data_IF_945179898296
#
_entry.id   IF_945179898296
#
_cell.length_a   1.000
_cell.length_b   1.000
_cell.length_c   1.000
_cell.angle_alpha   90.00
_cell.angle_beta   90.00
_cell.angle_gamma   90.00
#
_symmetry.space_group_name_H-M   'P 1'
#
loop_
_entity.id
_entity.type
_entity.pdbx_description
1 polymer ?
#
# COMPACT_ATOMS: atom_id res chain seq x y z
N UNK A 1 13.68 4.83 11.42
CA UNK A 1 13.20 2.92 11.45
C UNK A 1 13.35 2.46 10.51
N UNK A 2 14.35 1.23 10.76
CA UNK A 2 14.36 0.46 9.95
C UNK A 2 12.88 0.20 9.05
N UNK A 3 12.64 -0.55 8.05
CA UNK A 3 11.83 -1.47 6.79
C UNK A 3 12.37 -2.75 6.61
N UNK A 4 11.72 -3.95 6.49
CA UNK A 4 12.04 -5.30 6.25
C UNK A 4 11.28 -5.51 5.14
N UNK A 5 11.61 -6.16 3.76
CA UNK A 5 10.99 -6.73 3.01
C UNK A 5 11.33 -7.81 2.46
N UNK A 6 10.02 -8.41 2.87
CA UNK A 6 10.63 -9.93 2.56
C UNK A 6 10.46 -10.71 0.96
N UNK A 7 10.94 -11.20 0.42
CA UNK A 7 11.55 -12.11 -0.88
C UNK A 7 11.33 -13.63 -0.88
N UNK A 8 10.39 -14.38 -1.84
CA UNK A 8 10.48 -15.69 -2.02
C UNK A 8 12.15 -16.44 -2.76
N UNK A 9 12.38 -15.40 -3.40
CA UNK A 9 13.51 -15.86 -4.23
C UNK A 9 14.57 -14.53 -4.09
N UNK A 10 15.76 -14.72 -4.08
CA UNK A 10 17.26 -14.25 -3.85
C UNK A 10 17.95 -13.25 -4.77
N UNK A 11 17.42 -13.78 -6.39
CA UNK A 11 17.63 -12.64 -6.86
C UNK A 11 16.86 -12.16 -7.33
N UNK A 12 15.67 -11.82 -6.24
CA UNK A 12 14.94 -10.28 -6.86
C UNK A 12 15.25 -9.73 -5.54
N UNK A 13 15.58 -10.46 -3.95
CA UNK A 13 16.64 -9.50 -3.06
C UNK A 13 17.75 -8.92 -3.47
N UNK A 14 18.43 -9.20 -3.95
CA UNK A 14 19.44 -8.74 -4.36
C UNK A 14 19.51 -7.56 -6.01
N UNK A 15 18.31 -7.79 -6.46
CA UNK A 15 17.90 -7.01 -7.51
C UNK A 15 17.33 -5.76 -7.20
N UNK A 16 16.66 -5.94 -5.71
CA UNK A 16 16.14 -4.47 -5.33
C UNK A 16 17.31 -4.16 -4.50
N UNK A 17 18.52 -4.37 -3.98
CA UNK A 17 19.44 -4.26 -3.42
C UNK A 17 20.30 -3.75 -3.98
N UNK A 18 20.72 -4.01 -5.41
CA UNK A 18 22.26 -3.65 -6.63
C UNK A 18 21.37 -2.53 -7.38
N UNK A 19 20.32 -2.22 -7.54
CA UNK A 19 19.66 -1.49 -8.56
C UNK A 19 18.42 -1.32 -8.10
N UNK A 20 18.08 -1.02 -6.42
CA UNK A 20 16.63 -0.19 -6.21
C UNK A 20 15.62 -1.06 -6.93
N UNK A 21 15.28 -1.92 -7.82
CA UNK A 21 14.45 -2.38 -8.31
C UNK A 21 13.41 -2.79 -7.10
N UNK A 22 11.84 -2.16 -7.27
CA UNK A 22 10.62 -2.21 -6.90
C UNK A 22 9.35 -2.54 -7.26
N UNK A 23 9.15 -3.66 -7.03
CA UNK A 23 7.89 -3.90 -7.65
C UNK A 23 6.48 -3.14 -6.85
N UNK A 24 5.95 -2.20 -7.18
CA UNK A 24 4.54 -1.53 -7.03
C UNK A 24 3.42 -2.32 -7.41
N UNK A 25 2.52 -2.88 -6.23
CA UNK A 25 1.51 -3.50 -6.89
C UNK A 25 0.09 -2.48 -6.90
N UNK A 26 -1.33 -2.58 -7.19
CA UNK A 26 -2.10 -1.86 -6.80
C UNK A 26 -3.13 -3.19 -5.77
N UNK A 27 -3.74 -2.51 -4.98
CA UNK A 27 -4.45 -3.00 -3.94
C UNK A 27 -5.85 -4.09 -4.54
N UNK A 28 -5.79 -3.96 -5.93
CA UNK A 28 -6.66 -4.50 -6.78
C UNK A 28 -6.12 -5.86 -7.28
N UNK A 29 -4.90 -5.66 -7.61
CA UNK A 29 -4.09 -6.58 -7.66
C UNK A 29 -3.61 -7.85 -6.37
N UNK A 30 -3.43 -7.60 -4.93
CA UNK A 30 -3.34 -8.22 -3.97
C UNK A 30 -4.36 -8.92 -3.86
N UNK A 31 -5.82 -8.03 -4.09
CA UNK A 31 -6.71 -8.67 -3.44
C UNK A 31 -7.78 -10.20 -4.61
N UNK A 32 -6.33 -9.75 -5.63
CA UNK A 32 -6.95 -11.19 -6.37
C UNK A 32 -5.90 -12.14 -6.47
N UNK A 33 -4.81 -12.27 -5.66
CA UNK A 33 -3.49 -13.34 -5.40
C UNK A 33 -3.54 -13.64 -4.22
N UNK A 34 -4.20 -12.70 -3.48
CA UNK A 34 -4.22 -13.43 -1.18
C UNK A 34 -5.12 -14.71 -1.87
N UNK A 35 -4.36 -15.94 -0.90
CA UNK A 35 -5.11 -17.13 -1.06
C UNK A 35 -6.14 -17.18 -0.62
N UNK A 36 -7.16 -17.45 -1.34
CA UNK A 36 -8.52 -17.48 -0.95
C UNK A 36 -8.63 -16.82 0.57
N UNK A 37 -8.31 -15.46 0.45
CA UNK A 37 -8.30 -14.71 1.91
C UNK A 37 -7.72 -15.06 3.15
N UNK A 38 -6.69 -16.16 2.87
CA UNK A 38 -6.08 -16.64 4.34
C UNK A 38 -4.98 -15.82 4.25
N UNK A 39 -3.86 -14.91 3.48
CA UNK A 39 -3.09 -14.48 3.47
C UNK A 39 -3.63 -12.21 3.58
N UNK A 40 -4.71 -12.01 3.13
CA UNK A 40 -5.05 -11.02 2.68
C UNK A 40 -6.55 -10.52 2.74
N UNK A 41 -6.25 -9.28 2.60
CA UNK A 41 -7.43 -8.09 3.16
C UNK A 41 -8.42 -8.51 1.63
N UNK A 42 -9.55 -8.84 1.24
CA UNK A 42 -10.40 -8.61 0.35
C UNK A 42 -11.36 -7.53 0.21
N UNK A 43 -10.98 -6.90 1.23
CA UNK A 43 -11.20 -5.25 1.04
C UNK A 43 -10.13 -4.57 1.55
N UNK A 44 -9.04 -4.81 1.31
CA UNK A 44 -7.80 -3.63 1.02
C UNK A 44 -8.00 -2.71 -0.22
N UNK A 45 -7.76 -1.53 0.48
CA UNK A 45 -7.42 -0.34 -0.15
C UNK A 45 -10.03 0.02 -0.36
N UNK A 46 -10.21 -0.81 0.33
CA UNK A 46 -11.69 0.04 0.03
C UNK A 46 -11.90 0.29 1.53
N UNK A 47 -12.88 1.32 2.34
CA UNK A 47 -13.72 1.95 2.54
C UNK A 47 -15.16 1.58 2.79
N UNK A 48 -16.09 0.77 3.40
CA UNK A 48 -17.16 0.14 3.41
C UNK A 48 -17.90 0.96 5.09
N UNK A 49 -18.80 2.35 4.60
CA UNK A 49 -19.10 2.92 5.94
C UNK A 49 -20.95 2.12 5.43
N UNK A 50 -21.08 1.56 6.40
CA UNK A 50 -22.75 1.12 6.69
C UNK A 50 -23.40 0.90 7.68
N UNK A 51 -23.80 2.03 8.82
CA UNK A 51 -24.58 1.94 10.20
C UNK A 51 -25.71 1.48 9.76
N UNK A 52 -26.21 0.76 11.09
CA UNK A 52 -27.09 0.06 11.15
C UNK A 52 -28.33 1.07 10.75
N UNK A 53 -28.54 1.98 10.86
CA UNK A 53 -29.47 2.96 10.35
C UNK A 53 -29.47 3.49 9.19
N UNK A 54 -28.42 3.34 8.75
CA UNK A 54 -27.60 3.72 6.94
C UNK A 54 -27.63 5.32 7.03
N UNK A 55 -27.10 5.38 6.23
CA UNK A 55 -26.53 7.28 6.04
C UNK A 55 -27.19 7.74 5.32
N UNK A 56 -27.78 8.90 6.23
CA UNK A 56 -28.78 9.77 5.54
C UNK A 56 -28.15 11.23 4.70
N UNK A 57 -28.93 11.16 3.45
CA UNK A 57 -28.04 11.65 2.39
C UNK A 57 -29.23 12.96 2.30
N UNK A 58 -28.89 14.44 2.15
CA UNK A 58 -29.83 15.14 1.82
C UNK A 58 -29.50 16.00 0.78
N UNK A 59 -30.21 15.55 -0.83
CA UNK A 59 -30.37 15.99 -1.89
C UNK A 59 -30.10 17.98 -1.69
N UNK A 60 -28.80 18.22 -2.24
CA UNK A 60 -28.52 19.54 -2.43
C UNK A 60 -30.10 20.15 -2.98
N UNK A 61 -30.37 19.88 -4.03
CA UNK A 61 -30.82 20.99 -5.00
C UNK A 61 -32.43 20.72 -4.80
N UNK A 62 -33.40 19.58 -4.16
CA UNK A 62 -34.70 19.49 -3.85
C UNK A 62 -34.85 19.19 -2.32
N UNK A 63 -33.69 19.39 -1.46
CA UNK A 63 -34.09 18.85 0.04
C UNK A 63 -34.51 17.29 0.46
N UNK A 64 -34.87 16.63 -0.73
CA UNK A 64 -35.06 15.32 -0.42
C UNK A 64 -34.01 14.48 0.14
N UNK A 65 -34.29 13.85 0.97
CA UNK A 65 -34.10 12.77 2.01
C UNK A 65 -33.59 11.88 1.61
N UNK A 66 -32.81 11.08 1.52
CA UNK A 66 -32.60 9.60 1.22
C UNK A 66 -32.06 8.78 2.32
N UNK A 67 -32.57 7.79 2.75
CA UNK A 67 -31.86 7.03 3.99
C UNK A 67 -31.91 5.40 3.82
N UNK A 68 -31.25 4.40 4.68
CA UNK A 68 -30.69 3.30 4.33
C UNK A 68 -29.64 3.29 3.12
N UNK A 69 -28.52 4.21 3.10
CA UNK A 69 -27.55 4.10 2.23
C UNK A 69 -26.15 3.54 2.61
N UNK A 70 -25.30 2.72 2.02
CA UNK A 70 -24.14 2.71 2.25
C UNK A 70 -23.18 3.37 2.05
N UNK A 71 -21.82 3.77 1.94
CA UNK A 71 -21.10 4.10 1.33
C UNK A 71 -19.74 3.25 1.16
N UNK A 72 -19.34 3.41 -0.28
CA UNK A 72 -18.00 2.59 -0.74
C UNK A 72 -17.38 3.30 -1.41
N UNK A 73 -15.94 3.53 -0.70
CA UNK A 73 -14.94 3.89 -1.83
C UNK A 73 -13.86 3.05 -1.65
N UNK A 74 -12.64 3.18 -3.07
CA UNK A 74 -12.06 1.73 -3.27
C UNK A 74 -10.55 3.32 -3.92
N UNK A 75 -9.28 2.77 -3.20
CA UNK A 75 -8.24 3.55 -3.63
C UNK A 75 -7.60 2.98 -5.01
N UNK A 76 -8.09 2.79 -6.22
CA UNK A 76 -7.50 2.25 -7.46
C UNK A 76 -6.47 2.93 -8.16
N UNK A 77 -5.76 4.42 -7.79
CA UNK A 77 -5.05 5.44 -8.45
C UNK A 77 -3.68 4.94 -7.86
N UNK A 78 -3.49 4.03 -6.90
CA UNK A 78 -2.09 4.54 -6.40
C UNK A 78 -1.56 2.55 -6.43
N UNK A 79 -0.16 2.67 -6.05
CA UNK A 79 0.44 1.86 -6.20
C UNK A 79 0.84 1.55 -4.65
N UNK A 80 1.18 0.70 -4.60
CA UNK A 80 1.80 0.28 -3.15
C UNK A 80 3.12 -0.14 -3.02
N UNK A 81 4.24 -0.31 -2.01
CA UNK A 81 4.96 -1.24 -1.90
C UNK A 81 5.31 -1.59 -0.26
N UNK A 82 4.36 -2.64 -0.03
CA UNK A 82 4.45 -2.78 1.31
C UNK A 82 5.79 -3.69 1.94
N UNK A 83 6.26 -3.05 3.07
CA UNK A 83 7.39 -3.55 4.14
C UNK A 83 6.47 -3.83 5.62
N UNK A 84 7.64 -4.69 6.38
CA UNK A 84 7.64 -4.99 7.83
C UNK A 84 8.15 -4.23 8.45
N UNK A 85 7.29 -3.45 9.88
CA UNK A 85 8.62 -2.93 10.78
C UNK A 85 9.32 -3.62 11.42
N UNK A 86 9.13 -5.24 11.22
CA UNK A 86 9.73 -5.96 12.22
C UNK A 86 10.54 -7.30 11.36
N UNK A 87 11.67 -7.60 11.75
CA UNK A 87 12.39 -9.12 11.50
C UNK A 87 11.57 -10.11 12.15
N UNK A 88 11.29 -11.22 11.25
CA UNK A 88 10.05 -12.38 12.06
C UNK A 88 10.26 -13.10 11.17
N UNK A 89 10.52 -14.89 11.82
CA UNK A 89 10.57 -15.68 11.25
C UNK A 89 9.42 -16.58 10.97
N UNK A 90 7.86 -15.94 11.31
CA UNK A 90 6.74 -16.09 10.69
C UNK A 90 6.54 -15.23 9.55
N UNK A 91 7.03 -14.22 9.28
CA UNK A 91 6.68 -13.58 8.18
C UNK A 91 7.59 -14.13 6.95
N UNK A 92 8.74 -14.31 7.43
CA UNK A 92 9.41 -14.95 6.58
C UNK A 92 8.73 -16.76 5.41
N UNK A 93 7.99 -17.07 6.69
CA UNK A 93 7.48 -18.66 6.70
C UNK A 93 6.18 -18.14 5.31
N UNK A 94 5.99 -16.55 5.38
CA UNK A 94 4.44 -16.13 4.58
C UNK A 94 4.55 -15.09 3.22
N UNK A 95 6.23 -14.59 3.32
CA UNK A 95 6.37 -13.60 2.33
C UNK A 95 8.10 -13.76 1.62
N UNK A 96 8.71 -14.86 2.76
CA UNK A 96 10.14 -15.86 2.12
C UNK A 96 11.07 -15.47 2.25
N UNK A 97 12.42 -16.22 2.87
CA UNK A 97 13.04 -16.33 3.56
C UNK A 97 14.23 -15.26 3.33
N UNK A 98 14.51 -14.44 2.60
CA UNK A 98 15.41 -13.64 2.11
C UNK A 98 14.81 -11.92 2.75
N UNK A 99 14.72 -11.67 3.22
CA UNK A 99 14.44 -10.27 4.01
C UNK A 99 16.16 -9.65 4.24
N UNK A 100 15.40 -8.11 3.59
CA UNK A 100 16.12 -6.78 3.41
C UNK A 100 15.80 -6.03 4.04
N UNK A 101 16.04 -5.91 5.13
CA UNK A 101 16.59 -4.41 5.48
C UNK A 101 16.79 -3.21 4.68
N UNK A 102 16.54 -2.28 5.38
CA UNK A 102 15.96 -1.12 5.15
C UNK A 102 16.57 -0.45 5.95
N UNK A 103 17.73 0.61 6.27
CA UNK A 103 18.13 0.96 7.63
C UNK A 103 17.86 2.78 7.29
N UNK A 104 17.66 3.69 5.71
CA UNK A 104 16.98 4.64 6.13
C UNK A 104 15.71 4.58 4.59
N UNK A 105 15.07 4.00 4.92
CA UNK A 105 13.43 4.62 4.38
C UNK A 105 13.43 6.19 3.65
N UNK A 106 13.39 6.50 4.35
CA UNK A 106 14.02 8.29 3.96
C UNK A 106 14.43 8.47 2.83
N UNK A 107 15.75 7.62 2.55
CA UNK A 107 16.28 8.01 1.41
C UNK A 107 15.83 7.23 0.20
N UNK A 108 14.89 6.04 -0.13
CA UNK A 108 14.31 5.62 -0.69
C UNK A 108 13.07 6.64 -0.91
N UNK A 109 12.56 7.26 0.00
CA UNK A 109 11.56 8.28 -0.78
C UNK A 109 12.28 9.44 -1.11
N UNK A 110 13.23 9.97 -0.96
CA UNK A 110 13.86 10.73 -1.53
C UNK A 110 14.28 10.84 -3.20
N UNK A 111 14.48 9.15 -3.25
CA UNK A 111 15.15 8.95 -4.83
C UNK A 111 14.18 8.33 -5.99
N UNK A 112 13.04 8.22 -4.80
CA UNK A 112 11.73 8.02 -5.79
C UNK A 112 11.29 9.41 -6.13
N UNK A 113 10.86 10.44 -5.10
CA UNK A 113 10.65 11.64 -5.13
C UNK A 113 11.68 12.45 -6.64
N UNK A 114 13.29 11.88 -6.73
CA UNK A 114 13.70 12.60 -8.01
C UNK A 114 13.47 12.16 -9.32
N UNK A 115 13.02 11.13 -9.38
CA UNK A 115 12.45 9.96 -10.39
C UNK A 115 11.29 10.90 -11.21
N UNK A 116 10.78 12.23 -11.00
CA UNK A 116 9.64 13.32 -11.00
C UNK A 116 9.92 13.45 -12.40
N UNK A 117 9.28 13.49 -13.69
CA UNK A 117 9.08 13.76 -14.94
C UNK A 117 7.53 13.79 -15.52
N UNK A 118 8.19 14.60 -16.18
CA UNK A 118 6.32 15.52 -16.81
C UNK A 118 5.87 13.81 -17.95
N UNK A 119 6.43 13.33 -18.36
CA UNK A 119 6.72 12.80 -19.06
C UNK A 119 5.59 10.96 -18.78
N UNK A 120 6.06 10.73 -17.31
CA UNK A 120 5.55 10.07 -16.66
C UNK A 120 3.89 9.44 -15.89
N UNK A 121 3.60 9.08 -15.76
CA UNK A 121 2.15 8.59 -15.34
C UNK A 121 1.67 8.64 -14.14
N UNK A 122 2.75 8.49 -13.45
CA UNK A 122 2.89 8.01 -12.14
C UNK A 122 3.35 9.64 -11.23
N UNK A 123 3.04 9.79 -10.09
CA UNK A 123 2.90 11.03 -9.43
C UNK A 123 4.43 10.97 -8.59
N UNK A 124 5.68 11.01 -9.20
CA UNK A 124 6.19 10.46 -7.75
C UNK A 124 6.44 11.56 -6.99
N UNK A 125 6.23 12.78 -7.19
CA UNK A 125 6.32 14.35 -6.42
C UNK A 125 5.12 14.13 -4.77
N UNK A 126 3.78 13.30 -5.30
CA UNK A 126 3.23 12.44 -4.09
C UNK A 126 3.40 11.15 -3.45
N UNK A 127 4.40 10.91 -3.59
CA UNK A 127 5.60 9.71 -3.00
C UNK A 127 5.20 9.67 -1.60
N UNK A 128 4.85 9.16 -0.65
CA UNK A 128 4.48 9.01 0.63
C UNK A 128 4.89 7.87 1.48
N UNK A 129 5.31 7.31 2.78
CA UNK A 129 5.05 6.72 3.24
C UNK A 129 4.83 6.41 4.26
N UNK A 130 4.01 5.06 4.99
CA UNK A 130 2.94 5.32 6.29
C UNK A 130 2.99 4.19 6.67
N UNK A 131 2.97 3.93 8.16
CA UNK A 131 2.66 2.65 8.62
C UNK A 131 1.13 2.57 8.74
N UNK A 132 0.57 1.12 8.72
CA UNK A 132 -0.64 0.97 8.40
C UNK A 132 -1.56 1.06 9.61
N UNK A 133 -2.82 2.28 9.69
CA UNK A 133 -3.62 2.29 10.30
C UNK A 133 -4.72 0.58 10.88
N UNK A 134 -4.92 0.22 11.60
CA UNK A 134 -4.99 -0.55 11.74
C UNK A 134 -6.74 -0.58 12.58
N UNK A 135 -7.88 -0.62 12.06
CA UNK A 135 -9.32 0.02 12.86
C UNK A 135 -10.22 -0.75 11.96
N UNK A 136 -11.09 -0.87 12.76
CA UNK A 136 -12.37 -1.32 12.19
C UNK A 136 -12.84 -0.72 11.11
N UNK A 137 -13.66 -1.48 9.65
CA UNK A 137 -13.95 -0.77 7.86
C UNK A 137 -15.42 0.09 8.68
N UNK A 138 -15.69 0.18 9.50
CA UNK A 138 -17.40 0.28 9.61
C UNK A 138 -16.90 1.50 10.46
N UNK A 139 -15.91 1.87 11.03
CA UNK A 139 -15.88 3.15 11.31
C UNK A 139 -15.94 4.22 10.52
N UNK A 140 -16.86 5.59 11.28
CA UNK A 140 -17.07 6.60 10.25
C UNK A 140 -15.41 6.99 9.47
N UNK A 141 -15.46 6.93 8.30
CA UNK A 141 -14.03 7.32 7.23
C UNK A 141 -13.97 8.60 7.50
N UNK A 142 -14.30 9.77 8.45
CA UNK A 142 -14.27 11.47 8.48
C UNK A 142 -14.36 11.46 6.67
N UNK A 143 -12.45 11.98 6.60
CA UNK A 143 -12.19 12.35 5.54
C UNK A 143 -11.28 11.85 4.62
N UNK A 144 -10.50 10.57 5.18
CA UNK A 144 -9.77 9.13 4.31
C UNK A 144 -10.72 9.30 3.39
N UNK A 145 -11.92 9.07 3.33
CA UNK A 145 -12.37 8.42 1.52
C UNK A 145 -11.76 9.75 0.28
N UNK A 146 -12.02 10.77 0.78
CA UNK A 146 -11.64 12.21 -0.31
C UNK A 146 -10.06 11.50 -0.35
N UNK A 147 -9.25 10.64 -0.06
CA UNK A 147 -7.39 10.81 0.05
C UNK A 147 -7.39 9.24 -0.34
N UNK A 148 -7.01 9.04 -1.21
CA UNK A 148 -6.99 7.33 -1.94
C UNK A 148 -5.32 7.24 -1.47
N UNK A 149 -4.55 7.77 -0.67
CA UNK A 149 -3.78 7.62 -0.03
C UNK A 149 -3.31 6.97 1.02
N UNK A 150 -4.58 7.72 1.57
CA UNK A 150 -4.69 7.32 3.24
C UNK A 150 -5.42 6.30 3.17
N UNK A 151 -6.69 5.63 2.15
CA UNK A 151 -7.24 4.76 2.42
C UNK A 151 -6.15 3.57 2.00
N UNK A 152 -5.29 3.40 1.12
CA UNK A 152 -4.11 2.37 0.95
C UNK A 152 -3.35 2.36 2.30
N UNK A 153 -3.49 2.99 3.35
CA UNK A 153 -2.42 2.71 4.77
C UNK A 153 -3.84 2.00 6.20
N UNK A 154 -4.76 2.34 5.57
CA UNK A 154 -5.97 1.31 6.74
C UNK A 154 -6.33 -0.47 6.25
N UNK A 155 -6.31 -1.44 7.37
CA UNK A 155 -6.49 -2.24 7.34
C UNK A 155 -7.32 -2.54 8.66
N UNK A 156 -8.39 -3.79 8.42
CA UNK A 156 -9.03 -4.28 9.45
C UNK A 156 -8.11 -5.00 11.12
N UNK A 157 -8.25 -4.75 11.92
CA UNK A 157 -7.71 -4.95 13.19
C UNK A 157 -7.19 -6.73 13.35
N UNK A 158 -7.66 -7.59 12.52
CA UNK A 158 -7.33 -8.88 11.99
C UNK A 158 -6.13 -9.27 11.68
N UNK A 159 -5.56 -8.18 10.74
CA UNK A 159 -4.56 -8.26 10.02
C UNK A 159 -3.10 -7.31 10.68
N UNK A 160 -3.18 -6.92 12.48
CA UNK A 160 -2.53 -6.35 12.79
C UNK A 160 -1.31 -6.74 12.98
N UNK A 161 -1.20 -8.07 13.44
CA UNK A 161 -0.26 -8.99 13.03
C UNK A 161 0.87 -8.69 12.12
N UNK A 162 0.51 -8.33 10.90
CA UNK A 162 1.33 -8.37 9.62
C UNK A 162 2.57 -6.89 10.14
N UNK A 163 2.03 -5.80 11.11
CA UNK A 163 2.69 -5.09 11.22
C UNK A 163 3.38 -4.14 10.14
N UNK A 164 2.77 -3.75 9.43
CA UNK A 164 2.99 -3.07 7.89
C UNK A 164 3.38 -1.53 7.79
N UNK A 165 4.23 -1.08 6.82
CA UNK A 165 4.31 0.05 6.81
C UNK A 165 4.45 0.16 4.61
N UNK A 166 3.81 1.23 4.43
CA UNK A 166 3.68 1.09 3.17
C UNK A 166 4.21 2.08 1.78
N UNK A 167 4.94 2.15 1.29
CA UNK A 167 5.17 2.95 0.20
C UNK A 167 4.41 3.88 -0.87
N UNK A 168 3.39 4.69 -0.69
CA UNK A 168 2.55 4.95 -1.85
C UNK A 168 3.08 5.97 -2.75
N UNK A 169 2.68 5.33 -3.93
CA UNK A 169 3.14 5.69 -5.12
C UNK A 169 1.72 6.09 -6.28
N UNK A 170 1.26 7.09 -6.53
CA UNK A 170 -0.06 7.59 -7.12
C UNK A 170 0.41 7.54 -8.45
N UNK A 171 -0.93 7.08 -9.17
CA UNK A 171 -0.82 7.98 -10.66
C UNK A 171 -1.56 9.38 -10.51
N UNK A 172 -0.91 10.11 -11.78
CA UNK A 172 -1.14 11.65 -11.97
C UNK A 172 -2.85 11.77 -11.83
N UNK A 173 -3.39 12.78 -11.34
CA UNK A 173 -4.71 12.74 -12.00
C UNK A 173 -5.85 12.00 -13.19
N UNK A 174 -5.17 12.47 -14.56
CA UNK A 174 -5.98 12.13 -15.74
C UNK A 174 -5.29 11.15 -16.28
N UNK A 175 -4.32 10.09 -15.26
CA UNK A 175 -3.69 9.16 -15.46
C UNK A 175 -3.99 7.90 -15.75
N UNK A 176 -4.48 7.02 -16.03
CA UNK A 176 -5.39 5.56 -15.99
C UNK A 176 -4.21 4.47 -15.97
N UNK A 177 -4.12 3.59 -15.80
CA UNK A 177 -3.28 2.15 -16.08
C UNK A 177 -4.21 1.21 -16.19
N UNK A 178 -3.18 0.55 -17.38
CA UNK A 178 -3.43 -1.08 -17.89
C UNK A 178 -3.25 -1.96 -17.05
N UNK A 179 -2.10 -1.60 -16.32
CA UNK A 179 -1.51 -2.63 -15.26
C UNK A 179 -1.46 -2.38 -14.11
N UNK A 180 -1.83 -3.52 -13.38
CA UNK A 180 -1.82 -3.70 -11.78
C UNK A 180 -0.52 -3.41 -11.31
N UNK A 181 0.55 -3.45 -11.83
CA UNK A 181 2.43 -2.95 -10.96
C UNK A 181 2.82 -2.62 -11.79
N UNK A 182 3.86 -2.24 -11.22
CA UNK A 182 4.84 -1.33 -11.82
C UNK A 182 6.51 -1.76 -11.38
N UNK A 183 7.03 -1.47 -12.18
CA UNK A 183 8.49 -1.86 -11.76
C UNK A 183 9.17 -0.79 -12.28
N UNK A 184 9.72 -0.04 -10.86
CA UNK A 184 10.59 1.93 -10.79
C UNK A 184 11.87 0.83 -10.40
N UNK A 185 13.14 1.45 -10.74
CA UNK A 185 14.38 1.80 -10.48
C UNK A 185 15.21 2.38 -9.42
N UNK A 186 15.27 2.55 -8.68
CA UNK A 186 16.12 3.89 -7.89
C UNK A 186 17.17 3.68 -7.49
N UNK A 187 18.48 3.20 -8.33
CA UNK A 187 19.64 2.99 -8.30
C UNK A 187 20.08 2.11 -7.09
N UNK A 188 21.31 1.57 -7.02
CA UNK A 188 21.86 0.61 -6.07
C UNK A 188 21.80 1.11 -4.33
N UNK A 189 21.43 0.17 -3.82
CA UNK A 189 20.92 0.42 -2.09
C UNK A 189 21.60 0.09 -1.48
N UNK A 190 22.81 -0.34 -1.76
CA UNK A 190 23.96 -1.21 -0.77
C UNK A 190 24.32 -0.95 0.60
N UNK A 191 24.58 0.68 0.78
CA UNK A 191 24.66 1.56 1.52
C UNK A 191 23.61 1.60 2.56
N UNK A 192 21.96 1.40 2.01
CA UNK A 192 21.17 1.50 2.98
C UNK A 192 20.34 0.19 3.38
N UNK A 193 20.68 -1.05 3.07
CA UNK A 193 20.42 -2.11 2.94
C UNK A 193 20.91 -3.43 3.34
N UNK A 194 20.54 -3.93 4.30
CA UNK A 194 21.32 -5.94 4.52
C UNK A 194 20.41 -6.69 4.68
N UNK A 195 20.85 -7.84 3.62
CA UNK A 195 20.46 -9.30 3.32
C UNK A 195 20.16 -9.87 4.61
N UNK A 196 19.50 -10.54 4.87
CA UNK A 196 19.27 -11.41 6.10
C UNK A 196 18.58 -12.62 5.65
N UNK A 197 19.04 -13.70 5.97
CA UNK A 197 18.47 -15.06 5.21
C UNK A 197 17.66 -16.29 6.48
N UNK A 198 16.57 -15.90 6.83
CA UNK A 198 16.26 -16.39 7.63
C UNK A 198 15.56 -17.89 7.68
N UNK A 199 15.23 -18.66 8.21
CA UNK A 199 14.93 -20.33 8.70
C UNK A 199 13.62 -20.54 8.92
#
# INVERSE_FOLDING_TARGET
MSLFKYFANENYALAFIRKGEMRFGSLAYYRQIEDGGVRGDPRDGMLHYAPADGIEITMVADGRKLTGISFTTAAESVFVYCASNEISAERARDFGQFCVEISDPDAIIRRLKHRASASSRLDYGRVDMGATEYRPLDQIPAADWAFPERVVLIKPPEYAGQNESRIVLPLKPDATSMNNHVLVSIGNLEEITRLHVLD
#
